data_IF_972653398544
#
_entry.id   IF_972653398544
#
_cell.length_a   1.000
_cell.length_b   1.000
_cell.length_c   1.000
_cell.angle_alpha   90.00
_cell.angle_beta   90.00
_cell.angle_gamma   90.00
#
_symmetry.space_group_name_H-M   'P 1'
#
loop_
_entity.id
_entity.type
_entity.pdbx_description
1 polymer ?
#
# COMPACT_ATOMS: atom_id res chain seq x y z
N UNK A 1 -2.98 4.78 -16.00
CA UNK A 1 -3.45 3.36 -15.19
C UNK A 1 -2.16 2.57 -16.01
N UNK A 2 -1.85 1.97 -17.45
CA UNK A 2 -0.71 1.22 -17.84
C UNK A 2 0.52 1.19 -16.71
N UNK A 3 1.11 2.18 -16.88
CA UNK A 3 2.62 1.87 -16.23
C UNK A 3 2.57 1.91 -14.71
N UNK A 4 1.32 2.04 -13.99
CA UNK A 4 0.98 0.98 -12.98
C UNK A 4 1.18 -0.23 -12.70
N UNK A 5 0.04 -1.05 -13.61
CA UNK A 5 -0.12 -2.15 -14.19
C UNK A 5 1.17 -2.97 -14.32
N UNK A 6 2.47 -2.11 -15.30
CA UNK A 6 3.24 -3.06 -15.57
C UNK A 6 3.93 -3.21 -14.28
N UNK A 7 4.31 -1.78 -13.37
CA UNK A 7 5.12 -2.10 -12.16
C UNK A 7 4.75 -3.08 -11.18
N UNK A 8 3.06 -3.04 -11.56
CA UNK A 8 3.09 -3.88 -10.05
C UNK A 8 2.74 -5.21 -10.49
N UNK A 9 2.94 -5.67 -12.16
CA UNK A 9 3.19 -6.97 -12.39
C UNK A 9 4.91 -7.33 -12.20
N UNK A 10 5.94 -6.58 -13.03
CA UNK A 10 7.06 -6.50 -12.62
C UNK A 10 7.66 -6.94 -11.48
N UNK A 11 7.21 -6.19 -10.67
CA UNK A 11 7.79 -6.42 -9.22
C UNK A 11 6.87 -7.54 -8.21
N UNK A 12 5.71 -7.96 -8.91
CA UNK A 12 4.82 -8.90 -8.28
C UNK A 12 4.17 -8.05 -6.86
N UNK A 13 3.91 -6.51 -7.03
CA UNK A 13 3.51 -5.89 -6.04
C UNK A 13 2.36 -6.02 -6.37
N UNK A 14 1.21 -6.39 -4.98
CA UNK A 14 -0.38 -6.60 -4.65
C UNK A 14 -0.97 -5.18 -4.33
N UNK A 15 -0.23 -4.78 -3.56
CA UNK A 15 -0.34 -2.82 -3.63
C UNK A 15 0.75 -2.00 -3.34
N UNK A 16 0.15 -0.69 -3.32
CA UNK A 16 2.14 0.29 -3.89
C UNK A 16 1.05 1.22 -3.50
N UNK A 17 1.81 2.22 -2.70
CA UNK A 17 1.54 3.56 -1.91
C UNK A 17 1.28 4.85 -2.71
N UNK A 18 0.49 5.24 -2.77
CA UNK A 18 0.49 6.70 -3.59
C UNK A 18 0.75 7.39 -3.17
N UNK A 19 2.26 8.89 -3.64
CA UNK A 19 2.58 10.05 -3.23
C UNK A 19 2.06 10.95 -3.83
N UNK A 20 1.33 12.69 -3.52
CA UNK A 20 1.25 13.53 -4.08
C UNK A 20 2.91 14.14 -4.46
N UNK A 21 2.19 15.50 -4.70
CA UNK A 21 3.59 16.43 -5.50
C UNK A 21 4.60 16.76 -4.19
N UNK A 22 3.98 16.73 -2.96
CA UNK A 22 4.40 17.59 -2.16
C UNK A 22 4.66 16.35 -1.01
N UNK A 23 4.85 15.14 -2.13
CA UNK A 23 5.84 14.04 -0.58
C UNK A 23 4.79 13.55 0.29
N UNK A 24 3.61 13.91 0.08
CA UNK A 24 2.50 13.31 1.31
C UNK A 24 1.92 12.18 0.67
N UNK A 25 1.77 11.20 1.91
CA UNK A 25 0.96 9.89 1.90
C UNK A 25 -0.56 10.13 1.21
N UNK A 26 -1.11 9.74 0.20
CA UNK A 26 -2.33 10.22 -0.22
C UNK A 26 -3.07 8.89 -0.39
N UNK A 27 -3.04 7.43 0.02
CA UNK A 27 -3.14 6.39 -0.26
C UNK A 27 -2.65 5.58 -0.72
N UNK A 28 -3.26 4.01 -0.46
CA UNK A 28 -2.72 2.88 -1.73
C UNK A 28 -3.41 1.79 -2.86
N UNK A 29 -2.75 1.79 -4.31
CA UNK A 29 -3.58 1.31 -4.84
C UNK A 29 -2.99 -0.28 -4.89
N UNK A 30 -4.42 -0.56 -5.03
CA UNK A 30 -4.45 -2.35 -5.32
C UNK A 30 -4.57 -2.83 -6.40
N UNK A 31 -3.95 -4.13 -6.86
CA UNK A 31 -4.14 -4.66 -7.83
C UNK A 31 -5.94 -4.50 -8.00
N UNK A 32 -6.40 -5.30 -6.71
CA UNK A 32 -8.10 -5.23 -6.83
C UNK A 32 -9.04 -3.74 -7.48
N UNK A 33 -8.08 -2.52 -6.74
CA UNK A 33 -9.14 -1.24 -7.60
C UNK A 33 -8.39 -1.10 -8.99
N UNK A 34 -7.57 -1.11 -9.67
CA UNK A 34 -7.00 -2.03 -11.00
C UNK A 34 -8.31 -2.48 -11.72
N UNK A 35 -8.19 -3.80 -11.37
CA UNK A 35 -9.63 -4.48 -11.65
C UNK A 35 -10.97 -4.25 -11.52
N UNK A 36 -11.05 -3.54 -10.30
CA UNK A 36 -13.09 -2.77 -10.49
C UNK A 36 -12.47 -2.16 -11.51
N UNK A 37 -11.80 -0.89 -11.75
CA UNK A 37 -11.45 0.22 -12.89
C UNK A 37 -12.04 -0.75 -14.03
N UNK A 38 -11.05 -1.19 -14.59
CA UNK A 38 -11.43 -1.75 -15.83
C UNK A 38 -12.38 -3.05 -16.23
N UNK A 39 -12.65 -3.32 -14.87
CA UNK A 39 -14.51 -4.05 -14.61
C UNK A 39 -15.74 -3.42 -15.46
N UNK A 40 -15.56 -2.05 -14.67
CA UNK A 40 -16.54 -1.03 -14.82
C UNK A 40 -16.26 0.48 -15.77
N UNK A 41 -15.36 0.02 -16.75
CA UNK A 41 -14.98 0.95 -18.39
C UNK A 41 -15.59 -0.09 -18.89
N UNK A 42 -16.19 0.66 -19.72
CA UNK A 42 -17.09 0.11 -20.99
C UNK A 42 -16.55 0.36 -22.07
N UNK A 43 -16.48 -0.78 -22.72
CA UNK A 43 -15.22 -0.78 -24.22
C UNK A 43 -14.11 -0.80 -23.91
N UNK A 44 -13.44 -1.39 -22.68
CA UNK A 44 -12.25 -1.42 -22.38
C UNK A 44 -11.37 -2.11 -23.31
N UNK A 45 -10.31 -1.11 -23.89
CA UNK A 45 -9.15 -1.73 -24.92
C UNK A 45 -7.74 -1.38 -24.14
N UNK A 46 -6.82 -2.25 -24.69
CA UNK A 46 -5.69 -2.46 -23.95
C UNK A 46 -4.60 -0.68 -24.25
N UNK A 47 -5.12 -0.12 -25.57
CA UNK A 47 -4.93 1.52 -26.04
C UNK A 47 -5.36 2.07 -25.58
N UNK A 48 -6.71 2.23 -24.62
CA UNK A 48 -6.64 3.22 -23.83
C UNK A 48 -6.65 3.19 -22.40
N UNK A 49 -5.68 1.99 -21.63
CA UNK A 49 -4.88 1.94 -20.61
C UNK A 49 -4.01 3.37 -19.75
N UNK A 50 -3.29 3.84 -21.58
CA UNK A 50 -2.61 5.00 -21.51
C UNK A 50 -3.52 6.24 -21.45
N UNK A 51 -4.82 5.95 -21.33
CA UNK A 51 -5.53 7.30 -21.57
C UNK A 51 -6.03 7.49 -20.26
N UNK A 52 -6.53 6.56 -19.34
CA UNK A 52 -6.82 6.48 -17.97
C UNK A 52 -5.66 7.16 -17.16
N UNK A 53 -6.04 8.12 -16.09
CA UNK A 53 -5.25 8.49 -15.04
C UNK A 53 -5.45 7.36 -14.06
N UNK A 54 -4.22 7.40 -13.10
CA UNK A 54 -4.66 6.98 -11.67
C UNK A 54 -5.39 7.53 -11.02
N UNK A 55 -5.44 9.21 -10.96
CA UNK A 55 -6.30 9.67 -9.58
C UNK A 55 -8.31 9.04 -10.53
N UNK A 56 -7.64 8.84 -11.69
CA UNK A 56 -9.86 8.45 -11.96
C UNK A 56 -9.75 6.71 -11.58
N UNK A 57 -9.03 5.88 -10.99
CA UNK A 57 -9.29 4.67 -9.94
C UNK A 57 -9.39 5.12 -8.79
N UNK A 58 -10.97 4.53 -8.30
CA UNK A 58 -11.48 4.69 -7.01
C UNK A 58 -10.60 3.80 -6.37
N UNK A 59 -9.87 4.56 -5.36
CA UNK A 59 -9.45 3.97 -3.98
C UNK A 59 -10.50 3.21 -3.22
N UNK A 60 -10.39 1.83 -2.97
CA UNK A 60 -11.43 0.94 -2.33
C UNK A 60 -10.68 0.85 -0.89
N UNK A 61 -9.25 0.76 -0.96
CA UNK A 61 -8.82 0.54 0.57
C UNK A 61 -7.67 1.43 1.07
N UNK A 62 -8.02 1.87 2.35
CA UNK A 62 -7.12 3.26 2.63
C UNK A 62 -6.35 2.49 3.78
N UNK A 63 -5.18 2.31 3.27
CA UNK A 63 -4.07 1.88 4.65
C UNK A 63 -3.62 2.89 5.04
N UNK A 64 -3.69 2.88 6.15
CA UNK A 64 -3.81 4.31 7.78
C UNK A 64 -2.21 3.98 8.15
N UNK A 65 -1.52 5.37 7.52
CA UNK A 65 0.02 5.59 7.91
C UNK A 65 0.21 5.26 9.67
N UNK A 66 1.22 4.94 10.00
CA UNK A 66 2.13 5.23 11.42
C UNK A 66 2.68 6.35 10.79
N UNK A 67 3.02 7.37 12.50
CA UNK A 67 4.03 8.02 12.57
C UNK A 67 5.98 7.10 12.52
N UNK A 68 6.75 8.44 12.22
CA UNK A 68 8.44 7.59 12.61
C UNK A 68 8.30 7.18 13.73
N UNK A 69 7.38 7.59 14.71
CA UNK A 69 8.20 7.14 16.37
C UNK A 69 6.52 6.58 16.72
N UNK A 70 6.43 5.25 16.06
CA UNK A 70 5.23 4.67 16.69
C UNK A 70 6.00 3.72 17.04
N UNK A 71 5.58 2.85 17.96
CA UNK A 71 5.22 1.58 18.60
C UNK A 71 5.22 0.53 17.66
N UNK A 72 5.72 -0.99 18.36
CA UNK A 72 5.70 -1.87 17.67
C UNK A 72 4.12 -2.37 17.57
N UNK A 73 3.45 -1.94 19.17
CA UNK A 73 1.94 -2.08 19.05
C UNK A 73 1.32 -1.41 17.93
N UNK A 74 1.64 -0.26 17.62
CA UNK A 74 1.09 0.34 16.87
C UNK A 74 1.19 0.07 15.17
N UNK A 75 2.22 -0.40 15.06
CA UNK A 75 2.41 -1.33 13.59
C UNK A 75 1.62 -2.88 13.71
N UNK A 76 1.50 -3.60 14.84
CA UNK A 76 0.69 -4.42 14.45
C UNK A 76 -0.69 -4.44 14.59
N UNK A 77 -1.63 -3.51 15.63
CA UNK A 77 -2.51 -2.90 15.01
C UNK A 77 -3.04 -2.91 13.62
N UNK A 78 -2.03 -2.17 13.05
CA UNK A 78 -2.46 -1.54 11.42
C UNK A 78 -2.18 -2.70 11.18
N UNK A 79 -1.45 -3.58 11.18
CA UNK A 79 -0.74 -4.37 9.97
C UNK A 79 -1.88 -5.79 10.26
N UNK A 80 -3.46 -5.92 11.01
CA UNK A 80 -3.98 -6.68 11.03
C UNK A 80 -4.60 -6.38 10.00
N UNK A 81 -4.93 -5.27 9.58
CA UNK A 81 -6.02 -4.67 8.45
C UNK A 81 -5.48 -4.29 7.15
N UNK A 82 -4.48 -4.10 7.27
CA UNK A 82 -3.70 -3.58 6.07
C UNK A 82 -2.42 -4.47 5.59
N UNK A 83 -2.63 -4.78 4.57
CA UNK A 83 -1.25 -5.33 3.40
C UNK A 83 0.50 -5.25 3.51
N UNK A 84 0.26 -3.49 4.36
CA UNK A 84 1.82 -3.08 4.81
C UNK A 84 1.35 -1.78 5.62
N UNK A 85 2.06 -1.35 6.57
CA UNK A 85 2.35 -0.24 7.08
C UNK A 85 2.60 0.96 6.74
N UNK A 86 2.18 1.81 5.94
CA UNK A 86 3.19 2.76 5.33
C UNK A 86 3.43 4.35 6.85
N UNK A 87 4.66 4.63 6.34
CA UNK A 87 5.21 5.36 7.64
C UNK A 87 5.23 6.59 7.17
N UNK A 88 4.85 7.89 8.05
CA UNK A 88 4.92 9.23 7.63
C UNK A 88 5.90 9.94 8.55
N UNK A 89 6.66 10.97 8.36
CA UNK A 89 7.31 11.58 9.38
C UNK A 89 5.87 12.42 9.87
N UNK A 90 6.55 13.92 10.85
CA UNK A 90 5.72 14.58 11.46
C UNK A 90 4.70 16.05 11.01
N UNK A 91 5.20 16.01 9.50
CA UNK A 91 4.65 16.88 8.56
C UNK A 91 3.74 15.71 7.96
N UNK A 92 4.20 14.63 7.67
CA UNK A 92 3.06 13.62 6.87
C UNK A 92 3.70 13.14 5.74
N UNK A 93 4.79 13.45 5.66
CA UNK A 93 5.81 13.13 3.99
C UNK A 93 5.75 11.67 4.27
N UNK A 94 5.66 10.85 3.30
CA UNK A 94 6.28 9.37 3.10
C UNK A 94 7.64 9.23 3.43
N UNK A 95 7.49 8.36 4.69
CA UNK A 95 9.23 8.02 4.12
C UNK A 95 9.33 6.21 3.94
N UNK A 96 8.29 5.52 4.19
CA UNK A 96 8.71 4.53 3.65
C UNK A 96 7.45 3.49 4.12
N UNK A 97 7.53 1.83 3.97
CA UNK A 97 6.95 0.83 4.41
C UNK A 97 7.08 0.24 5.67
N UNK A 98 6.63 -0.42 6.51
CA UNK A 98 6.98 -1.82 7.28
C UNK A 98 6.30 -2.70 6.79
N UNK A 99 7.21 -4.14 6.45
CA UNK A 99 5.96 -5.47 5.66
C UNK A 99 5.68 -6.26 6.96
N UNK A 100 4.44 -6.80 6.74
CA UNK A 100 3.70 -7.76 7.73
C UNK A 100 4.94 -8.66 7.99
N UNK A 101 5.82 -9.40 6.93
CA UNK A 101 6.77 -10.40 7.28
C UNK A 101 7.63 -9.59 8.44
N UNK A 102 8.17 -8.66 8.94
CA UNK A 102 9.41 -8.51 9.09
C UNK A 102 8.48 -7.93 10.94
N UNK A 103 7.20 -7.91 11.11
CA UNK A 103 6.43 -7.53 11.87
C UNK A 103 6.18 -8.73 12.37
N UNK A 104 5.85 -10.25 11.73
CA UNK A 104 5.66 -11.36 12.24
C UNK A 104 6.73 -12.10 12.42
N UNK A 105 8.13 -11.65 12.20
CA UNK A 105 9.25 -12.16 12.39
C UNK A 105 9.66 -11.66 13.68
N UNK A 106 8.95 -10.26 14.14
CA UNK A 106 9.97 -9.84 15.56
C UNK A 106 8.82 -10.55 16.48
N UNK A 107 7.28 -11.07 16.11
CA UNK A 107 6.72 -11.52 17.13
C UNK A 107 6.98 -12.45 17.67
N UNK A 108 7.31 -13.08 16.06
CA UNK A 108 7.89 -14.81 16.63
C UNK A 108 8.64 -14.92 17.32
N UNK A 109 9.88 -14.16 17.23
CA UNK A 109 11.18 -14.17 18.17
C UNK A 109 10.78 -13.60 19.59
N UNK A 110 10.24 -12.61 19.69
CA UNK A 110 9.37 -12.34 20.89
C UNK A 110 8.50 -13.56 21.85
N UNK A 111 7.81 -14.66 21.06
CA UNK A 111 7.24 -15.75 21.67
C UNK A 111 8.04 -16.67 21.80
N UNK A 112 9.22 -17.26 21.03
CA UNK A 112 10.18 -17.75 21.39
C UNK A 112 11.01 -18.04 22.80
N UNK A 113 11.20 -16.34 23.04
CA UNK A 113 12.13 -16.13 24.11
C UNK A 113 10.94 -16.35 25.29
N UNK A 114 10.01 -16.34 25.19
CA UNK A 114 9.17 -17.12 26.21
C UNK A 114 8.95 -18.37 26.72
N UNK A 115 9.20 -19.25 25.63
CA UNK A 115 9.26 -20.79 25.83
C UNK A 115 10.56 -21.10 26.53
N UNK A 116 11.66 -19.98 26.99
CA UNK A 116 12.90 -20.42 27.39
C UNK A 116 12.72 -20.03 28.86
#
# INVERSE_FOLDING_TARGET
MRQALEKMEYHRYTAVPLIDDEGKYVGTLTEGDLLWKIKNTFDFTFDRLNKISLTEVPLRWQNHPVRIDATIGDLIDRAIEQNFVPVVDDDGVFIGIVRRREIIDYCAKQLALRED
#
